data_IF_832944457526
#
_entry.id   IF_832944457526
#
_cell.length_a   1.000
_cell.length_b   1.000
_cell.length_c   1.000
_cell.angle_alpha   90.00
_cell.angle_beta   90.00
_cell.angle_gamma   90.00
#
_symmetry.space_group_name_H-M   'P 1'
#
loop_
_entity.id
_entity.type
_entity.pdbx_description
1 polymer ?
#
# COMPACT_ATOMS: atom_id res chain seq x y z
N UNK A 1 -21.76 12.70 -16.66
CA UNK A 1 -20.11 12.68 -17.57
C UNK A 1 -19.66 11.73 -16.62
N UNK A 2 -19.18 10.73 -16.79
CA UNK A 2 -18.53 9.71 -15.61
C UNK A 2 -16.94 10.28 -15.88
N UNK A 3 -16.80 10.95 -14.58
CA UNK A 3 -15.27 11.51 -14.54
C UNK A 3 -14.29 10.17 -14.73
N UNK A 4 -14.58 9.71 -14.19
CA UNK A 4 -13.13 8.14 -14.19
C UNK A 4 -13.07 7.50 -15.74
N UNK A 5 -13.87 7.84 -16.52
CA UNK A 5 -14.41 7.43 -18.16
C UNK A 5 -13.23 8.42 -18.85
N UNK A 6 -13.54 9.79 -18.56
CA UNK A 6 -12.63 10.83 -18.46
C UNK A 6 -10.95 10.50 -18.77
N UNK A 7 -10.55 10.66 -17.20
CA UNK A 7 -9.38 10.18 -16.85
C UNK A 7 -8.63 9.28 -17.92
N UNK A 8 -9.91 7.91 -17.81
CA UNK A 8 -8.99 7.03 -18.43
C UNK A 8 -8.60 7.14 -20.02
N UNK A 9 -9.86 7.98 -20.87
CA UNK A 9 -9.27 8.43 -22.07
C UNK A 9 -8.26 9.36 -22.15
N UNK A 10 -8.30 10.38 -21.44
CA UNK A 10 -6.75 10.90 -21.45
C UNK A 10 -5.17 10.46 -21.06
N UNK A 11 -5.39 9.62 -20.55
CA UNK A 11 -4.30 8.86 -20.04
C UNK A 11 -4.26 7.65 -20.95
N UNK A 12 -5.11 7.12 -21.94
CA UNK A 12 -4.96 6.46 -23.12
C UNK A 12 -4.00 6.92 -24.34
N UNK A 13 -4.64 8.03 -24.15
CA UNK A 13 -3.92 9.57 -25.18
C UNK A 13 -2.75 9.43 -25.20
N UNK A 14 -2.44 10.07 -23.71
CA UNK A 14 -1.11 10.53 -23.46
C UNK A 14 0.07 9.44 -23.74
N UNK A 15 -0.46 7.77 -23.32
CA UNK A 15 0.37 6.55 -23.76
C UNK A 15 0.45 5.72 -25.00
N UNK A 16 -0.15 6.77 -26.32
CA UNK A 16 -0.27 6.49 -27.67
C UNK A 16 -1.25 5.45 -27.50
N UNK A 17 -2.54 4.93 -27.18
CA UNK A 17 -3.10 3.80 -26.63
C UNK A 17 -2.62 2.29 -27.06
N UNK A 18 -1.41 2.53 -25.85
CA UNK A 18 -0.62 1.16 -25.70
C UNK A 18 -1.02 0.50 -24.71
N UNK A 19 -2.05 0.90 -24.29
CA UNK A 19 -2.62 0.09 -23.08
C UNK A 19 -3.93 -0.01 -23.25
N UNK A 20 -4.82 -1.13 -22.93
CA UNK A 20 -6.55 -0.75 -22.98
C UNK A 20 -6.87 0.12 -21.71
N UNK A 21 -8.35 0.55 -22.17
CA UNK A 21 -9.19 1.32 -21.27
C UNK A 21 -9.20 0.52 -19.76
N UNK A 22 -9.62 -0.54 -20.15
CA UNK A 22 -10.14 -1.52 -18.56
C UNK A 22 -8.85 -1.46 -17.78
N UNK A 23 -7.72 -2.03 -18.34
CA UNK A 23 -6.39 -1.73 -17.53
C UNK A 23 -6.50 -0.53 -16.46
N UNK A 24 -6.46 0.83 -17.63
CA UNK A 24 -6.29 2.08 -17.07
C UNK A 24 -7.19 2.14 -15.70
N UNK A 25 -8.64 1.49 -16.20
CA UNK A 25 -9.69 1.84 -15.13
C UNK A 25 -9.29 0.85 -14.08
N UNK A 26 -9.23 -0.31 -14.19
CA UNK A 26 -8.67 -0.95 -12.06
C UNK A 26 -7.44 -0.40 -11.94
N UNK A 27 -6.13 0.48 -12.90
CA UNK A 27 -5.56 1.31 -12.14
C UNK A 27 -5.95 2.38 -11.03
N UNK A 28 -6.74 3.05 -11.69
CA UNK A 28 -7.51 4.11 -11.40
C UNK A 28 -8.41 3.51 -9.99
N UNK A 29 -9.37 2.44 -10.01
CA UNK A 29 -10.45 1.77 -9.24
C UNK A 29 -8.99 1.32 -7.62
N UNK A 30 -8.17 0.82 -8.04
CA UNK A 30 -7.02 0.40 -7.16
C UNK A 30 -6.34 1.02 -6.05
N UNK A 31 -6.04 2.30 -6.83
CA UNK A 31 -5.79 3.56 -6.15
C UNK A 31 -6.54 4.11 -5.36
N UNK A 32 -7.31 4.21 -5.87
CA UNK A 32 -8.93 4.89 -5.26
C UNK A 32 -9.23 3.96 -4.25
N UNK A 33 -8.98 2.88 -4.08
CA UNK A 33 -9.68 1.84 -3.03
C UNK A 33 -8.51 2.21 -1.96
N UNK A 34 -7.52 2.26 -2.43
CA UNK A 34 -6.16 2.15 -1.48
C UNK A 34 -6.26 3.46 -0.51
N UNK A 35 -6.74 4.59 -1.46
CA UNK A 35 -6.89 6.08 -0.41
C UNK A 35 -7.87 5.83 0.11
N UNK A 36 -8.95 5.35 0.09
CA UNK A 36 -10.35 5.45 1.02
C UNK A 36 -9.53 4.34 2.37
N UNK A 37 -9.04 3.06 2.19
CA UNK A 37 -8.96 2.35 2.85
C UNK A 37 -7.55 2.98 3.99
N UNK A 38 -6.83 4.29 3.43
CA UNK A 38 -5.88 4.51 3.66
C UNK A 38 -6.27 6.27 5.04
N UNK A 39 -7.73 6.02 4.36
CA UNK A 39 -8.36 7.11 5.29
C UNK A 39 -9.25 6.58 6.21
N UNK A 40 -9.16 5.35 6.59
CA UNK A 40 -10.50 4.73 7.22
C UNK A 40 -12.24 4.40 6.54
N UNK A 41 -12.03 5.16 5.57
CA UNK A 41 -13.14 5.34 5.02
C UNK A 41 -14.07 3.40 4.89
N UNK A 42 -14.93 4.02 5.58
CA UNK A 42 -16.34 2.43 5.33
C UNK A 42 -17.58 2.67 4.78
N UNK A 43 -17.35 1.74 3.73
CA UNK A 43 -18.86 1.73 3.40
C UNK A 43 -20.11 0.79 3.66
N UNK A 44 -21.15 1.58 3.82
CA UNK A 44 -22.13 0.30 4.42
C UNK A 44 -22.67 0.18 2.96
N UNK A 45 -23.45 -1.33 3.24
CA UNK A 45 -23.95 -1.59 2.07
C UNK A 45 -25.62 -1.44 2.68
N UNK A 46 -26.52 -0.82 1.39
CA UNK A 46 -27.87 -0.89 1.60
C UNK A 46 -28.62 -2.01 2.48
N UNK A 47 -27.93 -3.46 2.31
CA UNK A 47 -28.58 -4.62 2.72
C UNK A 47 -27.75 -5.12 3.77
N UNK A 48 -26.88 -4.43 4.70
CA UNK A 48 -26.24 -4.81 5.51
C UNK A 48 -25.75 -2.58 6.57
N UNK A 49 -26.48 -2.16 6.71
CA UNK A 49 -26.31 -1.02 7.30
C UNK A 49 -25.22 -1.28 8.33
N UNK A 50 -25.60 -2.41 9.92
CA UNK A 50 -24.97 -2.48 10.37
C UNK A 50 -23.46 -3.24 11.00
N UNK A 51 -22.81 -3.32 9.38
CA UNK A 51 -21.32 -3.91 9.55
C UNK A 51 -20.60 -3.00 8.17
N UNK A 52 -20.45 -1.66 8.59
CA UNK A 52 -19.34 -0.86 7.66
C UNK A 52 -17.97 -1.70 7.36
N UNK A 53 -17.95 -1.50 5.94
CA UNK A 53 -16.49 -2.76 5.47
C UNK A 53 -15.97 -1.71 5.09
N UNK A 54 -14.77 -1.52 5.22
CA UNK A 54 -13.29 -1.26 4.01
C UNK A 54 -13.47 -1.50 2.57
N UNK A 55 -13.06 -0.87 1.65
CA UNK A 55 -13.26 -1.10 0.39
C UNK A 55 -11.99 -1.74 0.17
N UNK A 56 -12.27 -2.88 0.35
CA UNK A 56 -11.22 -4.27 -0.17
C UNK A 56 -11.07 -3.89 -1.80
N UNK A 57 -10.02 -3.96 -2.72
CA UNK A 57 -9.80 -4.12 -4.19
C UNK A 57 -8.60 -5.00 -4.55
N UNK A 58 -9.22 -6.19 -5.14
CA UNK A 58 -7.89 -7.15 -5.70
C UNK A 58 -8.53 -6.92 -7.42
N UNK A 59 -7.59 -6.45 -7.78
CA UNK A 59 -7.40 -6.44 -9.64
C UNK A 59 -6.04 -7.25 -10.41
N UNK A 60 -6.69 -7.98 -11.35
CA UNK A 60 -5.23 -8.76 -12.26
C UNK A 60 -5.89 -8.30 -13.90
N UNK A 61 -4.19 -7.87 -14.33
CA UNK A 61 -4.55 -6.96 -15.78
C UNK A 61 -3.26 -7.59 -15.93
N UNK A 62 -3.65 -8.42 -17.09
CA UNK A 62 -2.70 -9.04 -18.21
C UNK A 62 -2.61 -7.90 -19.06
N UNK A 63 -1.23 -7.31 -19.09
CA UNK A 63 -0.66 -6.30 -20.04
C UNK A 63 0.49 -6.84 -20.86
N UNK A 64 0.48 -6.87 -22.14
CA UNK A 64 1.60 -7.40 -23.04
C UNK A 64 2.65 -6.88 -22.73
N UNK A 65 4.07 -7.52 -22.40
CA UNK A 65 5.44 -6.66 -22.58
C UNK A 65 5.34 -5.49 -23.35
N UNK A 66 5.75 -4.73 -22.91
CA UNK A 66 6.24 -3.23 -23.57
C UNK A 66 4.65 -2.59 -23.70
N UNK A 67 3.51 -2.99 -23.21
CA UNK A 67 2.01 -1.94 -23.01
C UNK A 67 2.29 -1.12 -22.22
N UNK A 68 3.14 -0.53 -22.18
CA UNK A 68 3.19 0.69 -21.04
C UNK A 68 3.07 0.78 -20.02
N UNK A 69 3.04 -0.11 -18.73
CA UNK A 69 1.99 -0.50 -17.66
C UNK A 69 3.17 0.71 -16.55
N UNK A 70 4.36 0.60 -16.44
CA UNK A 70 4.98 1.26 -15.54
C UNK A 70 4.71 3.08 -16.18
N UNK A 71 4.11 3.32 -17.37
CA UNK A 71 4.07 4.85 -17.47
C UNK A 71 2.72 5.16 -17.51
N UNK A 72 1.79 3.99 -17.60
CA UNK A 72 0.00 4.24 -17.01
C UNK A 72 0.24 4.42 -14.83
N UNK A 73 0.99 3.77 -14.87
CA UNK A 73 0.88 3.48 -13.00
C UNK A 73 1.32 5.07 -12.26
N UNK A 74 3.07 5.50 -13.08
CA UNK A 74 3.49 6.99 -12.82
C UNK A 74 2.29 7.97 -13.27
N UNK A 75 1.93 7.66 -14.22
CA UNK A 75 0.42 9.49 -14.80
C UNK A 75 -0.38 9.49 -14.02
N UNK A 76 -0.94 7.83 -13.37
CA UNK A 76 -1.59 7.76 -12.33
C UNK A 76 -1.21 8.89 -11.04
N UNK A 77 0.04 8.43 -10.87
CA UNK A 77 0.43 8.84 -8.86
C UNK A 77 1.01 10.00 -9.84
N UNK A 78 1.48 10.71 -10.59
CA UNK A 78 1.99 11.61 -10.88
C UNK A 78 1.18 13.10 -11.10
N UNK A 79 0.39 12.41 -11.64
CA UNK A 79 -0.94 13.59 -12.68
C UNK A 79 -2.50 13.61 -12.13
N UNK A 80 -2.73 12.38 -11.45
CA UNK A 80 -3.93 12.27 -11.05
C UNK A 80 -4.12 12.27 -9.49
N UNK A 81 -3.53 11.25 -9.00
CA UNK A 81 -3.41 11.46 -7.33
C UNK A 81 -2.42 11.69 -6.87
N UNK A 82 -1.43 13.11 -6.99
CA UNK A 82 0.10 13.34 -6.94
C UNK A 82 0.11 13.48 -5.19
N UNK A 83 -0.88 14.07 -4.12
CA UNK A 83 -1.59 13.71 -2.68
C UNK A 83 -1.43 12.54 -2.00
N UNK A 84 -1.20 11.43 -2.90
CA UNK A 84 -0.87 10.22 -2.30
C UNK A 84 0.25 9.54 -1.87
N UNK A 85 1.10 10.35 -2.71
CA UNK A 85 2.87 10.05 -1.95
C UNK A 85 2.63 10.31 -0.64
N UNK A 86 2.14 11.76 -0.50
CA UNK A 86 1.90 12.92 0.92
C UNK A 86 1.45 12.59 2.01
N UNK A 87 0.42 11.77 1.81
CA UNK A 87 0.02 10.91 2.40
C UNK A 87 0.31 9.80 3.43
N UNK A 88 1.57 9.10 2.19
CA UNK A 88 2.34 7.89 2.54
C UNK A 88 3.28 8.51 3.62
N UNK A 89 3.86 9.35 3.24
CA UNK A 89 5.18 9.99 4.09
C UNK A 89 4.33 10.59 5.57
N UNK A 90 3.29 11.07 5.27
CA UNK A 90 2.62 11.51 6.34
C UNK A 90 2.03 11.13 7.70
N UNK A 91 1.63 9.69 6.92
CA UNK A 91 1.23 8.23 8.16
C UNK A 91 2.22 7.44 8.26
N UNK A 92 3.53 7.56 7.65
CA UNK A 92 4.67 6.98 8.16
C UNK A 92 5.56 7.51 9.00
N UNK A 93 5.38 9.05 8.99
CA UNK A 93 6.20 9.73 10.28
C UNK A 93 4.94 10.34 11.34
N UNK A 94 4.06 9.57 11.76
CA UNK A 94 2.90 9.27 12.37
C UNK A 94 3.21 8.15 13.02
N UNK A 95 3.35 6.82 12.44
CA UNK A 95 4.15 6.09 12.96
C UNK A 95 5.23 6.05 13.60
N UNK A 96 6.48 6.51 12.93
CA UNK A 96 8.03 6.51 13.39
C UNK A 96 7.62 7.10 14.57
N UNK A 97 7.15 8.59 14.77
CA UNK A 97 7.07 9.08 15.92
C UNK A 97 6.11 8.30 17.42
N UNK A 98 5.18 7.37 17.14
CA UNK A 98 4.67 6.58 17.96
C UNK A 98 5.88 5.27 18.15
N UNK A 99 6.12 4.78 17.25
CA UNK A 99 7.92 3.86 17.66
C UNK A 99 8.89 4.12 18.37
N UNK A 100 9.26 5.86 17.61
CA UNK A 100 10.35 6.40 18.89
C UNK A 100 9.74 6.60 20.55
N UNK A 101 8.67 7.33 20.85
CA UNK A 101 8.08 7.11 21.91
C UNK A 101 8.06 5.98 22.10
N UNK A 102 7.55 5.02 21.94
CA UNK A 102 7.73 3.44 23.10
C UNK A 102 8.80 2.97 23.13
N UNK A 103 9.80 3.15 21.93
CA UNK A 103 11.27 2.53 22.33
C UNK A 103 11.96 3.63 23.56
N UNK A 104 11.69 5.12 22.94
CA UNK A 104 12.41 6.37 24.39
C UNK A 104 11.65 5.62 25.96
N UNK A 105 10.27 5.67 25.97
CA UNK A 105 10.18 5.07 26.90
C UNK A 105 10.66 3.63 27.88
N UNK A 106 11.39 2.89 27.10
CA UNK A 106 11.81 1.72 27.61
C UNK A 106 13.38 1.98 27.77
N UNK A 107 13.96 3.10 27.33
CA UNK A 107 15.13 3.57 27.87
C UNK A 107 15.67 3.76 29.43
N UNK A 108 16.49 3.29 30.17
CA UNK A 108 16.83 3.94 31.39
C UNK A 108 17.45 5.12 31.33
N UNK A 109 17.08 6.03 32.18
CA UNK A 109 17.58 7.84 32.07
C UNK A 109 18.89 7.86 33.18
N UNK A 110 18.70 6.65 33.87
CA UNK A 110 19.92 6.65 34.52
C UNK A 110 21.20 5.79 33.76
N UNK A 111 21.35 5.33 32.94
CA UNK A 111 22.05 4.59 32.30
C UNK A 111 23.11 5.49 31.51
N UNK A 112 24.11 5.75 31.53
CA UNK A 112 25.60 6.40 30.87
C UNK A 112 25.86 6.66 29.31
N UNK A 113 24.62 5.46 29.07
CA UNK A 113 24.76 5.37 27.09
C UNK A 113 23.13 6.02 26.85
N UNK A 114 22.10 6.49 28.07
CA UNK A 114 21.20 7.36 27.65
C UNK A 114 21.27 8.43 26.62
N UNK A 115 22.00 9.16 26.53
CA UNK A 115 21.99 10.11 25.42
C UNK A 115 22.76 9.95 24.11
N UNK A 116 23.24 8.93 24.17
CA UNK A 116 23.81 8.24 23.23
C UNK A 116 22.43 7.68 22.16
N UNK A 117 22.11 6.59 23.08
CA UNK A 117 21.39 5.86 22.71
C UNK A 117 19.54 6.98 22.08
N UNK A 118 19.26 7.62 23.15
CA UNK A 118 18.56 8.47 22.52
C UNK A 118 18.48 9.01 21.62
N UNK A 119 19.46 9.64 20.85
CA UNK A 119 20.00 10.60 19.91
C UNK A 119 20.08 9.56 18.58
N UNK A 120 20.66 7.99 18.43
CA UNK A 120 20.96 7.37 17.45
C UNK A 120 19.14 6.84 17.28
N UNK A 121 18.36 6.49 17.99
CA UNK A 121 16.92 6.40 17.81
C UNK A 121 16.01 7.44 17.05
N UNK A 122 16.39 8.64 17.51
CA UNK A 122 15.83 10.00 17.00
C UNK A 122 16.59 10.26 15.50
N UNK A 123 17.76 10.13 15.67
CA UNK A 123 18.60 9.76 14.30
C UNK A 123 17.58 8.68 13.11
N UNK A 124 17.77 7.61 13.96
CA UNK A 124 16.81 6.86 12.89
C UNK A 124 15.62 6.58 12.30
N UNK A 125 14.10 7.16 13.27
CA UNK A 125 13.53 7.28 12.66
C UNK A 125 13.10 8.33 12.20
N UNK A 126 13.62 9.42 11.78
CA UNK A 126 13.75 10.79 11.46
C UNK A 126 14.39 10.16 10.02
N UNK A 127 15.00 9.20 9.58
CA UNK A 127 15.33 9.29 8.13
C UNK A 127 15.01 8.11 7.56
N UNK A 128 14.29 6.30 8.82
CA UNK A 128 13.54 5.32 7.88
C UNK A 128 12.29 5.35 7.86
N UNK A 129 11.65 5.08 6.77
CA UNK A 129 10.08 4.52 6.47
C UNK A 129 10.28 3.22 7.41
N UNK A 130 8.98 3.43 7.88
CA UNK A 130 9.22 2.13 9.01
C UNK A 130 8.12 1.08 8.81
N UNK A 131 6.82 1.83 7.47
CA UNK A 131 6.17 1.05 7.14
C UNK A 131 5.95 0.54 5.62
N UNK A 132 6.42 1.84 5.23
CA UNK A 132 6.19 2.06 3.54
C UNK A 132 5.14 1.06 3.07
N UNK A 133 3.79 2.20 2.78
CA UNK A 133 2.51 1.86 2.38
C UNK A 133 2.88 1.45 1.24
N UNK A 134 2.94 1.31 0.36
CA UNK A 134 3.37 0.81 -0.98
C UNK A 134 4.64 0.04 -0.88
N UNK A 135 4.17 -1.15 -1.96
CA UNK A 135 5.37 -2.33 -1.92
C UNK A 135 5.29 -3.12 -3.40
N UNK A 136 6.70 -3.11 -4.32
CA UNK A 136 5.83 -3.99 -5.86
C UNK A 136 6.23 -5.19 -5.10
N UNK A 137 5.90 -6.14 -4.07
CA UNK A 137 6.41 -7.36 -3.95
C UNK A 137 6.82 -7.60 -2.17
N UNK A 138 7.10 -8.48 -2.51
CA UNK A 138 8.35 -8.84 -1.04
C UNK A 138 8.04 -10.45 -0.80
N UNK A 139 8.33 -11.02 0.36
CA UNK A 139 7.98 -12.43 0.65
C UNK A 139 6.33 -12.14 1.44
N UNK A 140 5.62 -13.34 1.68
CA UNK A 140 5.05 -13.57 2.96
C UNK A 140 4.88 -12.54 3.91
N UNK A 141 6.36 -13.19 4.39
CA UNK A 141 6.75 -12.62 5.81
C UNK A 141 6.95 -11.19 5.82
N UNK A 142 7.21 -10.68 4.90
CA UNK A 142 7.61 -9.09 5.19
C UNK A 142 6.06 -8.18 4.71
N UNK A 143 5.36 -8.43 4.02
CA UNK A 143 4.02 -8.44 4.20
C UNK A 143 3.44 -8.20 5.04
N UNK A 144 3.57 -9.60 5.90
CA UNK A 144 2.47 -9.61 7.40
C UNK A 144 3.29 -8.93 8.35
N UNK A 145 4.72 -8.04 8.03
CA UNK A 145 5.16 -7.34 9.24
C UNK A 145 5.01 -5.82 8.88
N UNK A 146 4.76 -5.63 7.80
CA UNK A 146 3.96 -4.36 7.51
C UNK A 146 2.68 -4.45 8.22
N UNK A 147 1.68 -5.33 7.85
CA UNK A 147 0.30 -5.50 8.11
C UNK A 147 0.19 -5.10 9.79
N UNK A 148 0.94 -6.10 10.53
CA UNK A 148 1.19 -5.94 11.68
C UNK A 148 1.19 -5.03 12.35
N UNK A 149 2.30 -3.78 11.52
CA UNK A 149 2.62 -2.50 12.07
C UNK A 149 1.51 -1.44 11.70
N UNK A 150 0.53 -2.13 10.67
CA UNK A 150 -0.30 -0.54 10.26
C UNK A 150 -1.70 -1.56 11.33
N UNK A 151 -2.14 -2.46 11.73
CA UNK A 151 -2.58 -2.67 12.77
C UNK A 151 -2.58 -2.70 13.91
N UNK A 152 -1.04 -2.79 14.97
CA UNK A 152 -1.34 -1.95 16.16
C UNK A 152 -1.15 -0.93 15.76
N UNK A 153 -1.21 -0.04 15.15
CA UNK A 153 -0.94 1.71 14.95
C UNK A 153 -2.42 1.77 14.55
N UNK A 154 -2.99 1.44 13.90
CA UNK A 154 -4.25 1.59 13.78
C UNK A 154 -4.18 2.71 12.47
N UNK A 155 -3.04 2.68 11.76
CA UNK A 155 -2.87 3.72 10.40
C UNK A 155 -2.00 3.13 9.39
N UNK A 156 -3.79 3.60 8.50
CA UNK A 156 -3.51 2.94 7.26
C UNK A 156 -3.71 1.96 6.25
N UNK A 157 -3.31 1.51 5.15
CA UNK A 157 -3.47 0.47 4.66
C UNK A 157 -2.08 0.32 3.66
N UNK A 158 -1.74 -1.20 3.12
CA UNK A 158 -1.00 -1.53 2.63
C UNK A 158 -1.44 -1.84 0.85
N UNK A 159 -0.71 -0.98 0.13
CA UNK A 159 -0.99 -1.28 -1.32
C UNK A 159 0.02 -2.00 -1.52
N UNK A 160 0.13 -3.43 -2.13
CA UNK A 160 1.06 -4.34 -2.47
C UNK A 160 0.40 -4.28 -4.25
N UNK A 161 1.87 -3.65 -4.85
CA UNK A 161 1.46 -3.58 -6.69
C UNK A 161 2.64 -4.78 -6.88
N UNK A 162 1.99 -5.86 -7.57
CA UNK A 162 2.91 -7.32 -8.23
C UNK A 162 3.00 -6.61 -9.69
N UNK A 163 4.26 -6.08 -10.38
CA UNK A 163 3.92 -5.80 -11.72
C UNK A 163 4.56 -7.22 -12.68
N UNK A 164 5.56 -7.97 -11.93
CA UNK A 164 6.06 -8.83 -12.58
C UNK A 164 5.47 -10.23 -11.53
N UNK A 165 4.27 -10.76 -12.39
CA UNK A 165 3.78 -11.93 -11.84
C UNK A 165 4.16 -13.23 -11.58
N UNK A 166 5.05 -13.61 -12.75
CA UNK A 166 5.72 -14.51 -12.90
C UNK A 166 7.12 -14.90 -11.80
N UNK A 167 7.46 -13.52 -11.71
CA UNK A 167 8.70 -13.95 -10.65
C UNK A 167 7.90 -13.89 -9.16
N UNK A 168 6.90 -13.27 -9.10
CA UNK A 168 6.40 -14.10 -7.85
C UNK A 168 5.73 -14.85 -7.69
N UNK A 169 5.24 -15.55 -8.65
CA UNK A 169 5.11 -16.86 -8.03
C UNK A 169 5.76 -18.08 -8.35
N UNK A 170 7.05 -18.08 -9.19
CA UNK A 170 8.08 -18.43 -9.01
C UNK A 170 8.93 -18.47 -7.93
N UNK A 171 9.14 -17.63 -7.38
CA UNK A 171 9.68 -17.29 -5.72
C UNK A 171 8.59 -17.88 -4.72
N UNK A 172 7.40 -18.08 -4.75
CA UNK A 172 6.43 -18.33 -3.94
C UNK A 172 6.15 -20.12 -3.84
N UNK A 173 6.49 -20.60 -5.15
CA UNK A 173 6.50 -22.28 -5.54
C UNK A 173 8.34 -22.28 -4.98
N UNK A 174 8.91 -21.76 -5.74
CA UNK A 174 10.44 -22.78 -5.18
C UNK A 174 10.63 -21.97 -3.62
N UNK A 175 9.98 -21.48 -2.69
CA UNK A 175 10.34 -21.60 -1.17
C UNK A 175 9.13 -22.06 -0.70
N UNK A 176 8.16 -23.04 -1.32
CA UNK A 176 7.38 -24.01 -0.64
C UNK A 176 6.02 -23.11 0.34
N UNK A 177 6.13 -21.31 -0.34
CA UNK A 177 5.49 -20.90 0.83
C UNK A 177 4.12 -20.59 -0.03
N UNK A 178 2.58 -21.44 0.25
CA UNK A 178 1.69 -20.90 -0.50
C UNK A 178 1.89 -19.70 0.56
N UNK A 179 0.89 -18.75 0.02
CA UNK A 179 0.15 -17.68 0.16
C UNK A 179 -1.15 -17.61 0.79
N UNK A 180 -1.08 -18.45 1.98
CA UNK A 180 -2.87 -18.50 2.54
C UNK A 180 -2.98 -17.35 3.15
N UNK A 181 -3.40 -16.39 2.42
CA UNK A 181 -3.94 -15.25 2.80
C UNK A 181 -5.70 -15.53 3.57
N UNK A 182 -5.99 -16.82 3.34
CA UNK A 182 -7.33 -16.84 4.20
C UNK A 182 -6.99 -17.38 5.38
N UNK A 183 -6.05 -17.16 6.42
CA UNK A 183 -6.22 -18.15 7.68
C UNK A 183 -6.29 -16.80 8.60
N UNK A 184 -6.09 -15.49 8.44
CA UNK A 184 -6.28 -14.14 9.47
C UNK A 184 -7.57 -13.73 9.09
N UNK A 185 -8.28 -13.38 10.00
CA UNK A 185 -9.76 -12.73 9.81
C UNK A 185 -9.74 -11.53 9.63
N UNK A 186 -8.59 -11.07 9.94
CA UNK A 186 -8.51 -9.52 10.16
C UNK A 186 -7.52 -8.38 9.84
N UNK A 187 -7.04 -9.14 8.87
CA UNK A 187 -5.74 -8.73 7.95
C UNK A 187 -6.41 -7.74 6.74
N UNK A 188 -7.50 -8.85 6.42
CA UNK A 188 -7.98 -8.47 4.95
C UNK A 188 -8.27 -7.05 4.29
N UNK A 189 -9.11 -6.23 5.51
CA UNK A 189 -9.34 -4.60 5.30
C UNK A 189 -8.36 -4.05 4.81
N UNK A 190 -7.47 -4.24 5.43
CA UNK A 190 -6.03 -3.27 5.55
C UNK A 190 -5.12 -3.67 4.61
N UNK A 191 -5.50 -4.54 3.33
CA UNK A 191 -4.87 -4.93 2.00
C UNK A 191 -5.85 -4.93 0.57
N UNK A 192 -4.83 -3.81 -0.23
CA UNK A 192 -5.22 -3.79 -1.41
C UNK A 192 -4.03 -4.12 -2.61
N UNK A 193 -4.64 -5.07 -3.12
CA UNK A 193 -3.88 -6.01 -4.53
C UNK A 193 -4.10 -5.85 -5.60
N UNK A 194 -2.67 -5.42 -6.01
CA UNK A 194 -2.91 -5.33 -7.80
C UNK A 194 -1.95 -5.53 -8.13
N UNK A 195 -2.37 -6.71 -9.81
CA UNK A 195 -1.48 -7.69 -10.19
C UNK A 195 -1.48 -7.40 -11.62
N UNK A 196 0.07 -7.29 -11.98
CA UNK A 196 0.03 -6.93 -13.65
C UNK A 196 0.65 -8.32 -14.31
#
# INVERSE_FOLDING_TARGET
>A
MDLIKTITRNIKIVLKNKIEEQAIENMLYAKIAHLFALKDIKFTSINNLKKPATLAYYAVNFISSGGSKNQAITTIEDCVLPFLEQEYKKLDKEVADKMLAEELALLDESDRNYGKEKHRLEKYYANTSVINFKTNGGTPAALYAKLEKIEKYKKGALFAQITEFSDYFRASVENNQSVNFSSQPHSHDKLVIQIF
#
